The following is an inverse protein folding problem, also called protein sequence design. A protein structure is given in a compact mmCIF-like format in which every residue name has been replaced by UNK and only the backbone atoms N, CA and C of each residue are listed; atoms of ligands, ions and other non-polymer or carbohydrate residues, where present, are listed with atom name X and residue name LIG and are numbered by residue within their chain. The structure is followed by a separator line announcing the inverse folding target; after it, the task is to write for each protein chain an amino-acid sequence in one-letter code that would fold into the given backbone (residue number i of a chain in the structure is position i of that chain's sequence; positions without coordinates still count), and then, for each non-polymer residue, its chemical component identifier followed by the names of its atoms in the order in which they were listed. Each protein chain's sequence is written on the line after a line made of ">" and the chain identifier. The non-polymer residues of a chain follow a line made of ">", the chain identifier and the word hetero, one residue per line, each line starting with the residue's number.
data_IF_274690958140
#
_entry.id   IF_274690958140
#
_cell.length_a   1.000
_cell.length_b   1.000
_cell.length_c   1.000
_cell.angle_alpha   90.00
_cell.angle_beta   90.00
_cell.angle_gamma   90.00
#
_symmetry.space_group_name_H-M   'P 1'
#
loop_
_entity.id
_entity.type
_entity.pdbx_description
1 polymer ?
#
# COMPACT_ATOMS: atom_id res chain seq x y z
N UNK A 1 0.79 -6.18 -18.48
CA UNK A 1 -0.81 -4.86 -18.26
C UNK A 1 -0.04 -3.86 -18.15
N UNK A 2 -0.34 -2.99 -18.35
CA UNK A 2 0.01 -1.48 -17.97
C UNK A 2 0.26 -0.98 -16.47
N UNK A 3 1.16 -0.43 -16.29
CA UNK A 3 0.64 0.04 -14.64
C UNK A 3 1.21 1.41 -14.73
N UNK A 4 0.13 2.33 -14.62
CA UNK A 4 0.60 4.05 -14.95
C UNK A 4 0.68 4.72 -13.36
N UNK A 5 -0.40 3.74 -12.58
CA UNK A 5 0.32 4.44 -11.08
C UNK A 5 1.34 4.52 -10.99
N UNK A 6 2.34 2.88 -11.18
CA UNK A 6 3.69 2.26 -10.90
C UNK A 6 4.71 3.32 -11.91
N UNK A 7 4.02 3.60 -12.87
CA UNK A 7 4.92 4.37 -14.07
C UNK A 7 5.07 5.96 -13.63
N UNK A 8 3.92 6.72 -13.11
CA UNK A 8 3.76 7.81 -12.28
C UNK A 8 4.48 8.00 -11.15
N UNK A 9 4.66 7.22 -10.25
CA UNK A 9 5.41 7.17 -9.02
C UNK A 9 6.52 7.33 -9.33
N UNK A 10 7.27 6.27 -10.46
CA UNK A 10 8.73 6.33 -10.84
C UNK A 10 9.11 7.59 -11.28
N UNK A 11 8.24 8.24 -12.53
CA UNK A 11 8.85 9.30 -12.74
C UNK A 11 8.78 10.42 -11.54
N UNK A 12 7.41 10.58 -10.71
CA UNK A 12 7.77 11.68 -10.12
C UNK A 12 9.29 11.62 -8.67
N UNK A 13 9.57 10.24 -8.49
CA UNK A 13 10.88 9.50 -8.13
C UNK A 13 12.07 10.53 -8.74
N UNK A 14 11.93 10.55 -9.86
CA UNK A 14 12.55 10.93 -10.76
C UNK A 14 12.86 12.02 -11.03
N UNK A 15 12.08 13.02 -11.30
CA UNK A 15 11.31 13.94 -11.81
C UNK A 15 11.85 15.13 -10.55
N UNK A 16 11.39 14.12 -9.51
CA UNK A 16 11.80 15.63 -7.84
C UNK A 16 12.63 14.98 -7.52
N UNK A 17 13.81 14.32 -7.74
CA UNK A 17 15.52 13.60 -7.58
C UNK A 17 15.16 13.09 -5.98
N UNK A 18 14.05 12.08 -6.05
CA UNK A 18 13.98 11.15 -4.35
C UNK A 18 14.54 10.28 -3.96
N UNK A 19 15.17 9.92 -4.86
CA UNK A 19 16.28 8.73 -5.05
C UNK A 19 15.45 7.49 -5.22
N UNK A 20 15.78 6.45 -5.95
CA UNK A 20 14.99 4.89 -5.93
C UNK A 20 16.48 4.15 -6.15
N UNK A 21 15.88 3.04 -5.78
CA UNK A 21 16.80 1.68 -5.90
C UNK A 21 16.12 0.46 -6.26
N UNK A 22 16.20 -0.29 -7.49
CA UNK A 22 15.30 -1.78 -7.85
C UNK A 22 16.29 -2.44 -8.09
N UNK A 23 15.96 -3.68 -7.98
CA UNK A 23 16.24 -4.85 -8.25
C UNK A 23 15.66 -5.99 -9.47
N UNK A 24 16.44 -6.44 -10.63
CA UNK A 24 15.66 -6.93 -11.49
C UNK A 24 14.47 -8.31 -11.03
N UNK A 25 13.54 -8.70 -11.65
CA UNK A 25 12.65 -9.95 -11.30
C UNK A 25 13.61 -11.15 -11.06
N UNK A 26 12.75 -11.81 -10.52
CA UNK A 26 13.21 -13.42 -10.58
C UNK A 26 13.40 -14.23 -11.30
N UNK A 27 14.08 -14.97 -12.27
CA UNK A 27 13.88 -15.67 -13.65
C UNK A 27 12.83 -16.12 -13.77
N UNK A 28 12.15 -16.86 -12.70
CA UNK A 28 10.72 -17.31 -12.80
C UNK A 28 9.75 -16.69 -11.42
N UNK A 29 9.25 -15.25 -12.02
CA UNK A 29 8.84 -14.38 -11.57
C UNK A 29 7.30 -15.09 -11.11
N UNK A 30 6.17 -14.55 -10.11
CA UNK A 30 5.19 -15.27 -10.00
C UNK A 30 4.34 -15.04 -10.69
N UNK A 31 3.29 -15.84 -11.54
CA UNK A 31 2.59 -15.92 -12.94
C UNK A 31 1.27 -15.22 -12.30
N UNK A 32 0.28 -14.92 -13.21
CA UNK A 32 -0.89 -14.47 -12.89
C UNK A 32 -2.09 -15.83 -12.59
N UNK A 33 -2.46 -15.83 -11.55
CA UNK A 33 -3.09 -17.03 -10.79
C UNK A 33 -2.29 -17.93 -10.06
N UNK A 34 -1.36 -17.29 -9.62
CA UNK A 34 -0.58 -17.77 -8.67
C UNK A 34 -1.23 -17.66 -7.37
N UNK A 35 -0.79 -19.03 -6.18
CA UNK A 35 -0.64 -18.09 -5.00
C UNK A 35 -0.17 -17.81 -4.37
N UNK A 36 -0.03 -16.87 -3.18
CA UNK A 36 1.02 -17.01 -1.90
C UNK A 36 0.52 -17.25 -0.48
N UNK A 37 0.83 -18.09 0.11
CA UNK A 37 0.53 -18.24 1.65
C UNK A 37 -1.02 -18.76 0.89
N UNK A 38 -1.46 -19.98 0.30
CA UNK A 38 -2.72 -20.69 0.08
C UNK A 38 -3.89 -19.55 -0.53
N UNK A 39 -3.61 -18.12 -0.60
CA UNK A 39 -4.38 -17.26 -1.17
C UNK A 39 -4.15 -16.69 -2.46
N UNK A 40 -5.34 -16.18 -3.15
CA UNK A 40 -4.62 -15.84 -4.55
C UNK A 40 -4.30 -14.62 -3.94
N UNK A 41 -3.04 -14.16 -5.04
CA UNK A 41 -1.88 -13.39 -5.15
C UNK A 41 -2.78 -12.25 -6.08
N UNK A 42 -2.37 -11.09 -5.98
CA UNK A 42 -2.95 -10.16 -6.52
C UNK A 42 -1.90 -9.88 -8.19
N UNK A 43 -3.38 -9.59 -9.56
CA UNK A 43 -2.36 -9.52 -10.30
C UNK A 43 -1.86 -8.44 -10.66
N UNK A 44 -2.35 -7.32 -10.32
CA UNK A 44 -1.43 -6.49 -10.30
C UNK A 44 0.30 -6.45 -9.74
N UNK A 45 0.00 -6.84 -8.37
CA UNK A 45 1.60 -7.16 -7.89
C UNK A 45 1.91 -8.06 -8.82
N UNK A 46 1.50 -9.21 -9.24
CA UNK A 46 1.98 -9.72 -10.07
C UNK A 46 2.84 -9.37 -11.42
N UNK A 47 2.63 -8.26 -11.82
CA UNK A 47 2.71 -7.75 -13.15
C UNK A 47 3.91 -6.59 -12.67
N UNK A 48 3.82 -6.05 -11.33
CA UNK A 48 4.78 -5.31 -10.76
C UNK A 48 6.18 -6.70 -10.67
N UNK A 49 5.91 -7.42 -9.97
CA UNK A 49 7.29 -8.51 -9.87
C UNK A 49 7.69 -9.39 -10.70
N UNK A 50 7.28 -8.98 -12.13
CA UNK A 50 7.37 -9.72 -13.31
C UNK A 50 8.71 -8.07 -14.35
N UNK A 51 8.64 -7.08 -13.48
CA UNK A 51 9.33 -6.23 -14.21
C UNK A 51 10.10 -5.61 -12.80
N UNK A 52 9.84 -5.40 -11.41
CA UNK A 52 10.67 -5.35 -10.32
C UNK A 52 11.04 -6.79 -9.25
N UNK A 53 12.07 -7.25 -9.07
CA UNK A 53 11.60 -7.73 -7.90
C UNK A 53 12.11 -7.41 -6.99
N UNK A 54 12.57 -6.16 -6.91
CA UNK A 54 12.67 -5.36 -5.37
C UNK A 54 12.60 -3.92 -5.98
N UNK A 55 12.23 -2.94 -5.19
CA UNK A 55 12.00 -1.18 -5.62
C UNK A 55 12.03 -0.68 -4.24
N UNK A 56 13.13 0.17 -3.76
CA UNK A 56 12.85 1.31 -2.58
C UNK A 56 12.61 2.72 -3.86
N UNK A 57 11.63 3.51 -3.22
CA UNK A 57 11.21 4.97 -3.54
C UNK A 57 11.30 5.81 -2.47
N UNK A 58 11.61 7.28 -2.91
CA UNK A 58 11.65 8.20 -2.31
C UNK A 58 12.83 8.03 -0.79
N UNK A 59 13.81 7.64 -1.90
CA UNK A 59 15.19 7.49 -0.23
C UNK A 59 15.71 8.26 0.29
N UNK A 60 15.20 9.13 -0.32
CA UNK A 60 16.04 10.49 0.24
C UNK A 60 15.24 11.51 1.16
N UNK A 61 14.14 11.09 1.44
CA UNK A 61 12.81 11.62 1.74
C UNK A 61 12.11 10.90 2.84
N UNK A 62 10.76 9.55 2.53
CA UNK A 62 10.66 8.97 2.81
C UNK A 62 10.08 7.44 2.26
N UNK A 63 11.41 6.53 2.81
CA UNK A 63 11.03 5.21 1.94
C UNK A 63 9.98 4.60 1.97
N UNK A 64 9.67 4.10 0.76
CA UNK A 64 8.57 3.00 0.57
C UNK A 64 8.92 1.85 0.09
N UNK A 65 9.42 0.63 0.60
CA UNK A 65 9.65 -0.53 -0.17
C UNK A 65 9.40 -1.44 -0.35
N UNK A 66 9.11 -1.63 -1.87
CA UNK A 66 8.65 -3.38 -2.17
C UNK A 66 9.26 -4.04 -1.92
N UNK A 67 8.06 -5.23 -0.95
CA UNK A 67 9.60 -6.10 -0.60
C UNK A 67 9.45 -7.49 -1.47
N UNK A 68 11.09 -7.35 -1.31
CA UNK A 68 12.08 -8.40 -1.82
C UNK A 68 11.56 -9.28 -2.64
N UNK A 69 11.37 -9.77 -3.62
CA UNK A 69 11.01 -11.41 -4.38
C UNK A 69 11.82 -11.59 -5.57
N UNK A 70 13.60 -12.05 -5.11
CA UNK A 70 14.14 -12.27 -6.05
C UNK A 70 14.79 -13.62 -5.94
N UNK A 71 15.73 -14.53 -7.17
CA UNK A 71 16.23 -15.67 -6.96
C UNK A 71 17.05 -15.86 -5.83
N UNK A 72 17.55 -14.55 -5.18
CA UNK A 72 18.76 -14.86 -4.19
C UNK A 72 17.60 -14.61 -2.62
N UNK A 73 16.31 -13.88 -2.62
CA UNK A 73 15.82 -13.96 -1.40
C UNK A 73 14.52 -13.88 -1.72
N UNK A 74 13.61 -14.97 -1.06
CA UNK A 74 12.09 -15.22 -0.86
C UNK A 74 11.65 -14.43 -0.15
N UNK A 75 11.76 -12.99 0.64
CA UNK A 75 11.38 -12.56 1.82
C UNK A 75 9.99 -12.14 1.43
N UNK A 76 9.01 -11.78 0.12
CA UNK A 76 8.04 -12.10 0.43
C UNK A 76 7.34 -13.05 0.97
N UNK A 77 7.83 -14.31 0.29
CA UNK A 77 7.15 -15.90 0.83
C UNK A 77 7.39 -15.70 2.48
N UNK A 78 8.66 -15.57 2.85
CA UNK A 78 8.71 -15.61 4.25
C UNK A 78 7.83 -14.64 5.37
N UNK A 79 8.11 -13.53 4.84
CA UNK A 79 7.01 -12.08 5.23
C UNK A 79 5.84 -12.44 5.21
N UNK A 80 4.63 -13.48 4.49
CA UNK A 80 3.52 -13.57 4.49
C UNK A 80 3.34 -15.32 5.30
N UNK A 81 4.05 -15.95 5.36
CA UNK A 81 4.11 -17.01 6.03
C UNK A 81 4.12 -16.50 7.50
N UNK A 82 4.89 -15.42 7.97
CA UNK A 82 4.76 -14.55 9.43
C UNK A 82 3.76 -14.58 9.95
N UNK A 83 3.36 -13.55 8.87
CA UNK A 83 2.32 -12.50 9.00
C UNK A 83 0.93 -13.34 8.95
N UNK A 84 0.97 -14.33 8.55
CA UNK A 84 -0.43 -15.61 8.79
C UNK A 84 -0.41 -16.38 10.02
N UNK A 85 0.66 -16.45 10.45
CA UNK A 85 0.92 -17.04 11.64
C UNK A 85 0.83 -16.23 13.08
N UNK A 86 1.18 -14.84 12.74
CA UNK A 86 0.92 -14.09 13.79
C UNK A 86 0.08 -12.72 13.85
N UNK A 87 -0.84 -12.52 12.64
CA UNK A 87 -1.46 -11.17 12.03
C UNK A 87 -2.74 -11.59 12.17
N UNK A 88 -2.98 -12.55 10.97
CA UNK A 88 -4.31 -12.35 10.45
C UNK A 88 -5.56 -13.10 11.62
N UNK A 89 -4.86 -14.19 12.38
CA UNK A 89 -5.95 -13.82 13.66
C UNK A 89 -6.14 -12.70 14.44
N UNK A 90 -5.53 -11.65 14.69
CA UNK A 90 -5.79 -10.43 15.63
C UNK A 90 -6.99 -9.78 14.38
N UNK A 91 -6.11 -9.44 13.04
CA UNK A 91 -6.56 -8.60 12.39
C UNK A 91 -8.20 -9.40 11.46
N UNK A 92 -8.84 -10.55 11.96
CA UNK A 92 -9.74 -11.52 11.70
C UNK A 92 -9.91 -11.54 9.88
N UNK A 93 -9.21 -11.10 8.76
CA UNK A 93 -9.34 -11.46 8.09
C UNK A 93 -7.62 -11.61 7.32
N UNK A 94 -7.81 -12.54 6.38
CA UNK A 94 -6.42 -12.40 5.49
C UNK A 94 -5.69 -11.31 4.66
N UNK A 95 -4.43 -11.00 4.49
CA UNK A 95 -3.95 -9.64 3.77
C UNK A 95 -3.03 -10.79 3.39
N UNK A 96 -2.33 -9.95 2.09
CA UNK A 96 -0.49 -9.87 1.31
C UNK A 96 0.07 -9.15 1.99
N UNK A 97 0.60 -9.29 2.45
CA UNK A 97 2.08 -8.08 2.81
C UNK A 97 2.41 -7.92 1.37
N UNK A 98 2.92 -6.71 0.92
CA UNK A 98 3.84 -6.43 -0.38
C UNK A 98 4.87 -5.28 -0.10
N UNK A 99 4.60 -4.67 0.68
CA UNK A 99 5.35 -3.20 0.89
C UNK A 99 5.22 -2.58 2.23
N UNK A 100 6.21 -1.47 2.63
CA UNK A 100 6.10 -1.10 3.23
C UNK A 100 7.86 -0.15 3.94
N UNK A 101 7.77 0.44 4.78
CA UNK A 101 9.05 0.64 5.65
C UNK A 101 8.84 0.83 6.83
N UNK A 102 8.48 1.67 7.60
CA UNK A 102 8.13 1.69 9.14
C UNK A 102 6.77 1.11 9.29
N UNK A 103 5.51 1.21 8.30
CA UNK A 103 4.68 0.99 8.17
C UNK A 103 4.41 -0.32 7.07
N UNK A 104 3.36 -1.40 7.17
CA UNK A 104 3.29 -1.93 6.07
C UNK A 104 1.87 -1.99 5.69
N UNK A 105 2.22 -2.31 4.35
CA UNK A 105 1.43 -2.29 3.01
C UNK A 105 0.66 -3.84 2.73
N UNK A 106 -0.55 -3.97 2.69
CA UNK A 106 -1.01 -5.36 2.66
C UNK A 106 -2.38 -5.39 1.20
N UNK A 107 -2.33 -6.10 0.77
CA UNK A 107 -4.03 -6.71 -0.24
C UNK A 107 -4.65 -7.56 0.24
N UNK A 108 -5.80 -6.76 0.00
CA UNK A 108 -7.03 -7.98 0.91
C UNK A 108 -7.14 -8.79 -0.36
N UNK A 109 -7.56 -10.18 -0.18
CA UNK A 109 -7.69 -11.30 -1.27
C UNK A 109 -9.58 -11.11 -1.15
N UNK A 110 -9.89 -11.56 0.36
CA UNK A 110 -11.11 -11.26 0.22
C UNK A 110 -12.04 -9.81 -0.72
N UNK A 111 -11.86 -9.01 -0.58
CA UNK A 111 -12.47 -8.21 -1.32
C UNK A 111 -11.95 -7.83 -3.02
N UNK A 112 -11.42 -8.84 -3.36
CA UNK A 112 -11.29 -8.84 -4.92
C UNK A 112 -12.16 -8.61 -5.94
N UNK A 113 -12.02 -7.68 -6.35
CA UNK A 113 -13.03 -7.67 -7.67
C UNK A 113 -13.05 -8.66 -8.81
N UNK A 114 -14.19 -8.21 -10.03
CA UNK A 114 -14.35 -9.39 -10.84
C UNK A 114 -13.12 -9.81 -11.66
N UNK A 115 -12.26 -8.93 -11.59
CA UNK A 115 -10.80 -9.34 -12.26
C UNK A 115 -9.49 -9.84 -10.97
N UNK A 116 -10.22 -10.30 -10.16
CA UNK A 116 -9.24 -10.28 -9.20
C UNK A 116 -8.27 -9.36 -8.48
N UNK A 117 -8.39 -8.24 -8.92
CA UNK A 117 -7.72 -6.99 -8.21
C UNK A 117 -8.06 -6.91 -6.59
N UNK A 118 -7.01 -6.74 -5.56
CA UNK A 118 -7.04 -6.28 -4.67
C UNK A 118 -7.26 -4.83 -3.84
N UNK A 119 -7.36 -4.58 -3.09
CA UNK A 119 -7.52 -3.50 -2.36
C UNK A 119 -6.85 -3.21 -1.27
N UNK A 120 -6.05 -2.27 -1.09
CA UNK A 120 -4.54 -1.88 -0.47
C UNK A 120 -4.90 -1.31 1.07
N UNK A 121 -4.33 -2.21 2.11
CA UNK A 121 -4.45 -1.48 3.20
C UNK A 121 -3.20 -0.76 4.22
N UNK A 122 -2.99 -0.07 4.73
CA UNK A 122 -1.76 0.50 5.72
C UNK A 122 -1.87 -0.11 6.70
N UNK A 123 -1.26 -1.54 7.49
CA UNK A 123 -1.77 -2.32 8.67
C UNK A 123 -0.69 -1.98 9.78
N UNK A 124 -1.16 -1.27 10.92
CA UNK A 124 -0.04 -0.39 11.89
C UNK A 124 0.01 -1.41 12.96
N UNK A 125 1.31 -2.55 13.60
CA UNK A 125 0.90 -3.52 14.35
C UNK A 125 2.21 -2.83 15.57
N UNK A 126 2.12 -1.77 15.45
CA UNK A 126 2.95 -0.68 16.68
C UNK A 126 2.42 -0.63 17.97
N UNK A 127 0.88 -0.92 17.91
CA UNK A 127 0.06 -0.41 18.68
C UNK A 127 -0.52 -1.96 19.30
N UNK A 128 -1.11 -1.49 20.39
CA UNK A 128 -1.57 -2.68 21.03
C UNK A 128 -2.50 -3.84 20.30
N UNK A 129 -3.23 -3.06 20.08
CA UNK A 129 -4.35 -3.60 18.79
C UNK A 129 -3.92 -3.19 16.83
N UNK A 130 -3.63 -3.75 16.26
CA UNK A 130 -3.59 -3.58 14.79
C UNK A 130 -4.26 -2.69 14.44
N UNK A 131 -3.77 -1.41 13.71
CA UNK A 131 -4.96 -0.52 13.22
C UNK A 131 -4.76 -0.45 11.48
N UNK A 132 -5.68 -0.39 11.04
CA UNK A 132 -5.98 -0.90 9.85
C UNK A 132 -6.83 0.28 9.07
N UNK A 133 -5.91 0.78 7.61
CA UNK A 133 -6.31 2.14 6.99
C UNK A 133 -6.98 1.33 5.88
N UNK A 134 -7.51 1.39 4.83
CA UNK A 134 -8.06 1.35 3.78
C UNK A 134 -7.46 2.59 2.64
N UNK A 135 -6.36 2.08 1.69
CA UNK A 135 -5.62 3.56 1.33
C UNK A 135 -5.98 3.39 -0.18
N UNK A 136 -6.32 2.20 -0.92
CA UNK A 136 -6.53 2.13 -2.44
C UNK A 136 -7.72 1.26 -2.60
N UNK A 137 -8.35 1.13 -3.49
CA UNK A 137 -8.81 0.43 -4.36
C UNK A 137 -8.44 -0.73 -5.10
N UNK A 138 -7.08 -0.51 -5.39
CA UNK A 138 -6.06 -1.46 -6.22
C UNK A 138 -4.88 -1.10 -5.97
N UNK A 139 -3.41 -1.74 -6.13
CA UNK A 139 -1.90 -1.79 -6.00
C UNK A 139 -1.74 -0.85 -7.28
N UNK A 140 -2.03 -0.73 -8.34
CA UNK A 140 -1.95 0.47 -9.28
C UNK A 140 -2.47 2.18 -8.75
N UNK A 141 -3.69 1.91 -8.30
CA UNK A 141 -4.04 2.81 -7.42
C UNK A 141 -3.14 3.73 -6.38
N UNK A 142 -3.18 2.75 -5.83
CA UNK A 142 -1.71 2.85 -4.42
C UNK A 142 -0.72 3.83 -4.67
N UNK A 143 0.06 2.88 -6.06
CA UNK A 143 1.32 3.87 -6.50
C UNK A 143 0.70 5.23 -6.93
N UNK A 144 -0.01 5.74 -7.51
CA UNK A 144 -0.83 6.61 -8.15
C UNK A 144 -0.73 7.78 -7.03
N UNK A 145 -1.56 7.35 -5.95
CA UNK A 145 -2.24 7.96 -4.90
C UNK A 145 -1.01 8.80 -3.62
N UNK A 146 -0.05 7.55 -3.94
CA UNK A 146 1.60 7.50 -3.04
C UNK A 146 1.95 8.74 -4.12
N UNK A 147 2.12 8.45 -5.46
CA UNK A 147 2.90 9.48 -5.98
C UNK A 147 2.34 11.09 -6.07
N UNK A 148 1.47 10.91 -5.66
CA UNK A 148 0.64 12.56 -5.67
C UNK A 148 0.59 13.02 -4.04
N UNK A 149 1.01 11.91 -3.09
CA UNK A 149 1.32 12.59 -1.61
C UNK A 149 2.87 13.10 -1.88
N UNK A 150 3.66 12.16 -2.31
CA UNK A 150 4.93 12.80 -2.65
C UNK A 150 5.07 14.00 -3.30
N UNK A 151 4.44 14.34 -3.92
CA UNK A 151 4.31 15.95 -5.10
C UNK A 151 4.13 16.71 -3.82
N UNK A 152 2.86 16.77 -2.65
CA UNK A 152 2.33 17.28 -2.13
C UNK A 152 3.33 17.46 -0.72
N UNK A 153 3.62 16.96 -0.39
CA UNK A 153 4.70 16.61 0.39
C UNK A 153 6.26 17.48 0.66
N UNK A 154 6.78 16.86 -0.94
CA UNK A 154 8.38 18.41 -1.37
C UNK A 154 7.19 19.65 -1.88
N UNK A 155 6.20 19.73 -2.27
CA UNK A 155 5.74 21.57 -2.09
C UNK A 155 5.09 22.02 -0.82
N UNK A 156 5.26 21.00 0.33
CA UNK A 156 4.82 21.77 1.32
C UNK A 156 6.20 22.76 2.03
N UNK A 157 5.92 23.84 2.63
CA UNK A 157 7.23 24.82 2.96
C UNK A 157 7.27 24.53 4.18
N UNK A 158 6.89 24.07 4.87
CA UNK A 158 7.40 23.70 6.17
C UNK A 158 8.36 22.21 6.02
N UNK A 159 8.43 21.33 5.04
CA UNK A 159 9.04 20.37 4.47
C UNK A 159 10.51 21.12 3.85
N UNK A 160 10.46 22.25 2.93
CA UNK A 160 11.21 22.37 2.30
C UNK A 160 12.27 23.68 3.27
N UNK A 161 11.88 23.81 4.24
CA UNK A 161 12.44 24.87 5.31
C UNK A 161 13.48 23.92 6.16
N UNK A 162 12.71 22.88 7.16
CA UNK A 162 13.23 22.05 7.88
C UNK A 162 13.58 20.97 7.55
N UNK A 163 12.76 19.97 6.51
CA UNK A 163 12.75 18.70 6.53
C UNK A 163 11.75 17.93 6.72
N UNK A 164 11.42 18.85 7.99
CA UNK A 164 10.26 17.98 8.98
C UNK A 164 8.72 17.45 8.75
N UNK A 165 8.39 16.18 8.53
CA UNK A 165 8.06 15.79 7.71
C UNK A 165 6.36 15.75 8.97
N UNK A 166 5.73 16.52 8.77
CA UNK A 166 4.11 16.31 9.57
C UNK A 166 3.34 15.81 8.45
N UNK A 167 3.66 15.70 7.24
CA UNK A 167 2.56 14.86 6.58
C UNK A 167 2.76 13.61 6.10
N UNK A 168 1.83 12.78 7.37
CA UNK A 168 2.17 11.33 6.52
C UNK A 168 1.34 10.96 6.29
N UNK A 169 1.74 9.83 4.95
CA UNK A 169 0.51 8.83 4.25
C UNK A 169 0.31 7.76 5.06
N UNK A 170 -0.95 7.61 5.54
CA UNK A 170 -2.89 7.76 4.67
C UNK A 170 -3.05 9.34 5.35
N UNK A 171 -2.55 9.30 6.60
CA UNK A 171 -3.25 10.47 7.38
C UNK A 171 -3.30 11.87 6.83
N UNK A 172 -2.36 12.33 6.20
CA UNK A 172 -2.51 13.89 5.38
C UNK A 172 -2.84 13.72 4.17
N UNK A 173 -3.57 12.69 2.97
CA UNK A 173 -3.36 12.35 1.97
C UNK A 173 -5.03 12.25 1.67
N UNK A 174 -6.07 12.47 2.88
CA UNK A 174 -7.28 12.40 2.61
C UNK A 174 -8.01 13.04 1.31
N UNK A 175 -7.82 13.98 0.71
CA UNK A 175 -8.17 14.81 -0.27
C UNK A 175 -7.77 13.96 -1.82
N UNK A 176 -6.76 13.29 -1.83
CA UNK A 176 -5.91 12.59 -2.90
C UNK A 176 -6.64 11.06 -2.79
N UNK A 177 -6.55 10.30 -1.68
CA UNK A 177 -7.43 9.08 -1.10
C UNK A 177 -8.91 9.13 -1.79
N UNK A 178 -9.26 10.22 -1.57
CA UNK A 178 -11.00 10.59 -1.61
C UNK A 178 -11.51 10.82 -3.53
N UNK A 179 -10.33 10.68 -4.24
CA UNK A 179 -10.38 10.62 -5.60
C UNK A 179 -10.33 9.25 -6.12
N UNK A 180 -9.92 8.46 -5.37
CA UNK A 180 -10.30 6.58 -5.53
C UNK A 180 -11.59 6.93 -5.40
N UNK A 181 -12.18 6.51 -6.57
CA UNK A 181 -14.09 6.59 -5.92
C UNK A 181 -14.52 5.22 -5.91
N UNK A 182 -13.64 4.28 -6.63
CA UNK A 182 -14.17 2.93 -5.71
C UNK A 182 -13.58 2.63 -4.40
N UNK A 183 -12.28 2.82 -4.11
CA UNK A 183 -11.98 2.82 -2.71
C UNK A 183 -13.47 3.51 -1.78
N UNK A 184 -13.71 5.08 -1.72
CA UNK A 184 -14.81 5.52 -1.43
C UNK A 184 -16.27 4.37 -1.45
N UNK A 185 -16.69 4.13 -2.72
CA UNK A 185 -17.57 3.05 -2.42
C UNK A 185 -17.29 1.88 -1.67
N UNK A 186 -15.94 1.38 -1.64
CA UNK A 186 -15.95 -0.17 -0.71
C UNK A 186 -16.11 0.36 0.73
N UNK A 187 -15.51 1.57 1.31
CA UNK A 187 -15.11 2.08 2.45
C UNK A 187 -16.45 2.56 3.22
N UNK A 188 -17.72 3.30 2.02
CA UNK A 188 -19.07 3.04 2.55
C UNK A 188 -19.89 2.13 2.73
N UNK A 189 -19.85 0.95 1.75
CA UNK A 189 -20.13 -0.03 1.95
C UNK A 189 -19.81 -0.86 2.95
N UNK A 190 -19.03 -0.94 3.83
CA UNK A 190 -18.60 -1.62 5.11
C UNK A 190 -18.12 -2.18 4.98
N UNK A 191 -17.16 -2.16 3.48
CA UNK A 191 -16.50 -3.86 3.81
C UNK A 191 -15.16 -3.81 3.69
N UNK A 192 -14.61 -2.83 4.34
CA UNK A 192 -13.41 -3.15 5.29
C UNK A 192 -13.62 -3.16 6.74
N UNK A 193 -15.04 -2.81 7.47
CA UNK A 193 -15.27 -2.98 8.99
C UNK A 193 -14.70 -4.25 9.52
N UNK A 194 -14.96 -4.93 9.03
CA UNK A 194 -13.88 -6.13 10.00
C UNK A 194 -12.64 -5.97 10.40
N UNK A 195 -11.87 -5.74 9.39
CA UNK A 195 -10.63 -5.38 9.31
C UNK A 195 -10.24 -3.81 10.22
N UNK A 196 -11.51 -3.35 10.06
CA UNK A 196 -11.07 -1.65 10.85
C UNK A 196 -12.16 -1.39 12.30
N UNK A 197 -12.18 -2.96 12.87
CA UNK A 197 -12.57 -3.50 14.14
C UNK A 197 -12.05 -2.24 15.66
N UNK A 198 -10.77 -2.17 14.93
CA UNK A 198 -10.16 -1.84 16.87
C UNK A 198 -9.57 -0.18 15.90
N UNK A 199 -10.43 0.33 15.10
CA UNK A 199 -10.18 1.79 15.43
C UNK A 199 -10.76 3.00 16.36
N UNK A 200 -9.09 3.51 16.70
CA UNK A 200 -10.08 5.04 17.35
C UNK A 200 -10.76 6.19 17.36
N UNK A 201 -10.99 7.20 17.75
CA UNK A 201 -11.98 8.15 17.39
C UNK A 201 -10.91 9.15 15.94
N UNK A 202 -9.70 8.75 15.85
CA UNK A 202 -8.76 9.46 14.91
C UNK A 202 -9.11 8.82 13.57
N UNK A 203 -8.88 8.20 13.67
CA UNK A 203 -9.07 6.95 12.40
C UNK A 203 -10.31 6.71 12.02
N UNK A 204 -11.52 6.98 12.69
CA UNK A 204 -12.85 6.83 12.10
C UNK A 204 -12.89 8.34 11.66
N UNK A 205 -13.02 9.84 11.89
CA UNK A 205 -12.65 10.59 11.46
C UNK A 205 -11.72 11.08 10.44
N UNK A 206 -10.81 10.52 10.56
CA UNK A 206 -10.21 10.56 9.29
C UNK A 206 -10.75 9.59 8.08
N UNK A 207 -11.44 8.32 8.33
CA UNK A 207 -11.93 7.39 7.17
C UNK A 207 -13.22 8.10 6.99
N UNK A 208 -14.16 9.03 7.56
CA UNK A 208 -15.28 9.73 7.31
C UNK A 208 -14.65 11.22 6.33
N UNK A 209 -13.67 11.41 6.40
CA UNK A 209 -13.10 12.34 5.33
C UNK A 209 -12.79 12.12 3.70
N UNK A 210 -12.02 10.74 4.24
CA UNK A 210 -11.85 9.83 2.51
C UNK A 210 -13.70 9.36 2.06
N UNK A 211 -14.09 9.16 2.89
CA UNK A 211 -15.99 9.41 2.53
C UNK A 211 -16.45 10.44 2.18
N UNK A 212 -16.03 11.47 2.65
CA UNK A 212 -16.48 12.62 1.74
C UNK A 212 -17.97 12.87 3.13
N UNK A 213 -17.66 12.20 3.97
CA UNK A 213 -18.77 12.52 4.96
C UNK A 213 -18.51 13.73 5.88
N UNK A 214 -18.99 14.88 5.84
CA UNK A 214 -19.07 16.43 6.87
C UNK A 214 -19.09 14.98 8.40
N UNK A 215 -17.76 16.11 8.73
CA UNK A 215 -17.26 15.43 10.44
C UNK A 215 -17.59 16.71 11.30
#
# INVERSE_FOLDING_TARGET
>A
MALPGLERLIEVCQRLNLGMETSPSAREPLKAGSSLVGLPFDPILTSVYTRLGHAAFATEVMRWGLTRSDDQVHRLEETNKRWREEWWKELGAPVIVFGGDIYTYATVPELADVWGRQPVVRVDTYEPDAHVMPVASTVDRFFDSYSHYLETLIEDPRYQESRETKLFFPWHATEILARDERLVELMRAGRFDSLMKNMDDETRRWAAKVMGNQV
#
